data_IF_261670070987
#
_entry.id   IF_261670070987
#
_cell.length_a   1.000
_cell.length_b   1.000
_cell.length_c   1.000
_cell.angle_alpha   90.00
_cell.angle_beta   90.00
_cell.angle_gamma   90.00
#
_symmetry.space_group_name_H-M   'P 1'
#
loop_
_entity.id
_entity.type
_entity.pdbx_description
1 polymer ?
#
# COMPACT_ATOMS: atom_id res chain seq x y z
N UNK A 1 3.15 22.87 6.89
CA UNK A 1 4.00 22.20 5.25
C UNK A 1 4.52 21.21 5.65
N UNK A 2 4.39 19.92 4.60
CA UNK A 2 5.16 18.78 5.33
C UNK A 2 6.12 18.63 3.91
N UNK A 3 7.55 18.17 3.98
CA UNK A 3 8.65 18.39 2.82
C UNK A 3 8.10 17.13 2.25
N UNK A 4 8.60 17.24 0.84
CA UNK A 4 8.49 15.65 0.19
C UNK A 4 10.03 14.77 0.24
N UNK A 5 10.93 14.30 0.77
CA UNK A 5 11.54 13.91 1.16
C UNK A 5 12.44 13.21 0.06
N UNK A 6 11.37 11.83 -0.90
CA UNK A 6 11.74 11.18 -2.02
C UNK A 6 10.29 10.84 -2.86
N UNK A 7 10.90 10.65 -4.07
CA UNK A 7 9.65 10.45 -5.05
C UNK A 7 10.32 8.93 -5.57
N UNK A 8 9.83 8.00 -6.15
CA UNK A 8 9.58 7.00 -6.89
C UNK A 8 8.20 6.91 -8.04
N UNK A 9 8.33 6.76 -8.97
CA UNK A 9 7.46 5.84 -10.47
C UNK A 9 7.87 4.95 -10.01
N UNK A 10 6.58 4.14 -9.33
CA UNK A 10 5.61 2.38 -10.04
C UNK A 10 5.63 2.60 -11.28
N UNK A 11 5.25 3.34 -12.18
CA UNK A 11 4.36 3.50 -13.31
C UNK A 11 4.00 4.62 -14.09
N UNK A 12 3.49 4.91 -15.47
CA UNK A 12 3.15 6.49 -16.15
C UNK A 12 2.23 7.13 -14.59
N UNK A 13 1.59 6.13 -14.50
CA UNK A 13 0.21 6.49 -13.24
C UNK A 13 0.65 6.38 -11.55
N UNK A 14 1.51 5.44 -11.20
CA UNK A 14 1.53 5.60 -10.14
C UNK A 14 2.60 6.13 -9.25
N UNK A 15 3.07 6.93 -8.50
CA UNK A 15 4.03 7.54 -8.01
C UNK A 15 4.11 7.31 -6.09
N UNK A 16 5.01 6.89 -5.81
CA UNK A 16 5.44 6.81 -4.53
C UNK A 16 6.13 7.99 -4.08
N UNK A 17 5.71 8.60 -2.97
CA UNK A 17 5.85 9.89 -2.00
C UNK A 17 6.85 9.27 -0.77
N UNK A 18 7.85 9.56 -0.25
CA UNK A 18 8.20 9.70 1.36
C UNK A 18 8.00 11.24 1.74
N UNK A 19 7.31 11.59 2.62
CA UNK A 19 6.95 12.41 3.27
C UNK A 19 7.36 13.09 4.83
N UNK A 20 7.97 13.85 4.91
CA UNK A 20 8.04 14.26 6.31
C UNK A 20 7.01 14.42 7.45
N UNK A 21 6.48 13.93 8.01
CA UNK A 21 5.28 14.16 8.96
C UNK A 21 5.79 13.12 10.18
N UNK A 22 6.45 13.51 10.79
CA UNK A 22 7.36 12.89 12.87
C UNK A 22 5.94 12.27 13.65
N UNK A 23 5.32 13.09 13.55
CA UNK A 23 4.08 12.81 14.70
C UNK A 23 3.21 11.77 13.99
N UNK A 24 2.90 12.05 12.81
CA UNK A 24 2.30 10.95 11.99
C UNK A 24 2.65 9.49 11.84
N UNK A 25 3.99 9.59 11.71
CA UNK A 25 5.13 8.61 11.62
C UNK A 25 5.30 7.73 12.86
N UNK A 26 5.10 8.21 14.35
CA UNK A 26 5.30 7.59 15.06
C UNK A 26 4.02 6.91 15.61
N UNK A 27 2.66 7.40 15.69
CA UNK A 27 1.52 7.49 15.89
C UNK A 27 0.56 6.56 14.99
N UNK A 28 1.08 6.42 13.75
CA UNK A 28 0.44 6.06 12.94
C UNK A 28 -0.01 4.09 13.27
N UNK A 29 -0.65 3.48 12.98
CA UNK A 29 -1.03 2.12 12.68
C UNK A 29 -1.57 1.89 11.61
N UNK A 30 -1.16 0.24 11.61
CA UNK A 30 -2.13 -0.91 10.09
C UNK A 30 -3.11 -0.09 9.77
N UNK A 31 -3.87 0.75 8.56
CA UNK A 31 -5.01 0.80 7.90
C UNK A 31 -5.28 2.53 8.26
N UNK A 32 -4.28 3.10 8.83
CA UNK A 32 -4.58 4.52 9.15
C UNK A 32 -4.28 5.36 7.65
N UNK A 33 -4.81 6.73 7.17
CA UNK A 33 -4.95 7.72 6.37
C UNK A 33 -4.31 9.12 6.79
N UNK A 34 -3.85 9.34 5.77
CA UNK A 34 -3.79 10.79 6.43
C UNK A 34 -4.82 11.47 4.71
N UNK A 35 -5.20 12.86 5.45
CA UNK A 35 -5.98 14.04 4.42
C UNK A 35 -4.49 14.83 3.84
N UNK A 36 -4.65 14.89 2.83
CA UNK A 36 -3.27 15.92 2.07
C UNK A 36 -4.21 16.99 1.15
N UNK A 37 -3.31 18.02 0.97
CA UNK A 37 -3.44 19.50 0.14
C UNK A 37 -2.22 19.51 -0.02
N UNK A 38 -2.67 20.09 -1.62
CA UNK A 38 -1.27 20.11 -2.47
C UNK A 38 -1.79 21.89 -2.81
N UNK A 39 -1.22 23.15 -2.22
CA UNK A 39 -1.54 24.31 -2.80
C UNK A 39 -2.82 24.77 -2.00
N UNK A 40 -2.70 26.48 -1.76
CA UNK A 40 -3.52 27.20 -1.04
C UNK A 40 -5.22 26.57 -1.20
N UNK A 41 -5.47 26.35 -2.46
CA UNK A 41 -7.41 25.70 -3.52
C UNK A 41 -6.90 24.51 -3.02
N UNK A 42 -5.69 23.68 -3.07
CA UNK A 42 -6.36 22.49 -3.77
C UNK A 42 -7.01 21.64 -2.82
N UNK A 43 -7.93 20.65 -3.00
CA UNK A 43 -8.83 19.87 -2.39
C UNK A 43 -8.30 18.55 -1.45
N UNK A 44 -9.02 18.63 0.00
CA UNK A 44 -8.12 17.65 0.21
C UNK A 44 -8.38 16.06 0.67
N UNK A 45 -7.92 14.75 -0.38
CA UNK A 45 -7.95 13.99 -0.25
C UNK A 45 -7.35 12.87 0.35
N UNK A 46 -8.01 11.86 0.74
CA UNK A 46 -7.74 10.96 1.68
C UNK A 46 -6.78 9.77 1.07
N UNK A 47 -5.62 9.79 1.39
CA UNK A 47 -4.60 9.14 0.88
C UNK A 47 -3.84 7.93 2.27
N UNK A 48 -4.12 6.60 2.25
CA UNK A 48 -3.63 5.67 2.80
C UNK A 48 -2.06 5.59 3.33
N UNK A 49 -1.47 5.62 4.52
CA UNK A 49 -0.55 5.22 4.92
C UNK A 49 0.63 3.85 4.18
N UNK A 50 0.99 3.86 3.32
CA UNK A 50 1.45 2.74 2.67
C UNK A 50 2.75 2.19 3.86
N UNK A 51 3.69 2.91 4.34
CA UNK A 51 4.67 2.79 5.14
C UNK A 51 5.05 4.12 6.13
N UNK A 52 5.88 3.69 7.37
CA UNK A 52 6.74 4.97 7.82
C UNK A 52 7.87 4.25 8.41
N UNK A 53 8.45 5.26 8.89
CA UNK A 53 9.92 5.63 9.53
C UNK A 53 9.99 5.96 10.39
N UNK A 54 9.75 5.74 11.82
CA UNK A 54 9.95 6.67 13.08
C UNK A 54 11.02 7.68 13.59
N UNK A 55 12.08 6.61 12.92
CA UNK A 55 13.49 7.32 13.36
C UNK A 55 13.99 8.60 12.32
N UNK A 56 13.69 8.08 10.93
CA UNK A 56 13.78 9.23 10.26
C UNK A 56 12.57 10.61 10.01
N UNK A 57 11.35 10.10 10.77
CA UNK A 57 10.56 10.79 10.66
C UNK A 57 9.44 10.77 9.84
N UNK A 58 9.33 10.09 8.55
CA UNK A 58 8.64 9.92 7.62
C UNK A 58 7.34 8.94 7.26
N UNK A 59 6.51 9.73 6.74
CA UNK A 59 5.51 8.10 6.13
C UNK A 59 5.83 8.19 4.32
N UNK A 60 5.37 7.11 4.26
CA UNK A 60 5.20 6.95 2.56
C UNK A 60 3.63 6.85 1.86
N UNK A 61 3.23 7.56 1.00
CA UNK A 61 2.06 7.88 0.14
C UNK A 61 2.14 6.87 -1.10
N UNK A 62 1.48 6.20 -1.51
CA UNK A 62 1.43 5.29 -2.80
C UNK A 62 -0.12 6.17 -4.04
N UNK A 63 0.57 6.88 -4.80
CA UNK A 63 -0.23 7.87 -5.36
C UNK A 63 -0.66 7.62 -7.13
N UNK A 64 -1.94 7.34 -7.06
CA UNK A 64 -2.72 6.69 -8.70
C UNK A 64 -3.27 8.25 -9.29
N UNK A 65 -2.80 8.83 -10.16
CA UNK A 65 -2.86 9.96 -10.70
C UNK A 65 -3.83 9.68 -11.29
N UNK A 66 -5.18 9.95 -11.20
CA UNK A 66 -6.24 9.62 -11.68
C UNK A 66 -7.46 11.05 -11.73
N UNK A 67 -6.99 11.76 -10.70
CA UNK A 67 -7.87 13.16 -10.62
C UNK A 67 -6.43 14.84 -10.63
N UNK A 68 -7.27 15.41 -10.90
CA UNK A 68 -6.58 16.48 -11.05
C UNK A 68 -5.48 16.87 -9.52
N UNK A 69 -6.09 16.88 -8.46
CA UNK A 69 -5.37 17.29 -6.95
C UNK A 69 -4.16 15.89 -7.22
N UNK A 70 -4.58 14.28 -7.61
CA UNK A 70 -3.33 13.35 -7.45
C UNK A 70 -2.48 14.00 -8.50
N UNK A 71 -2.88 13.92 -9.80
CA UNK A 71 -1.68 14.68 -10.84
C UNK A 71 -0.79 15.96 -10.22
N UNK A 72 -1.48 16.81 -9.31
CA UNK A 72 -0.61 17.58 -8.86
C UNK A 72 0.46 17.16 -7.96
N UNK A 73 -0.14 16.67 -7.02
CA UNK A 73 0.60 15.81 -6.02
C UNK A 73 1.56 15.21 -6.50
N UNK A 74 1.31 14.26 -7.66
CA UNK A 74 2.02 13.07 -8.13
C UNK A 74 3.46 13.81 -9.38
N UNK A 75 3.48 15.42 -9.13
CA UNK A 75 4.28 16.45 -10.13
C UNK A 75 5.02 17.03 -9.47
N UNK A 76 4.85 16.78 -7.72
CA UNK A 76 5.41 17.20 -7.02
C UNK A 76 7.15 16.84 -6.76
N UNK A 77 8.19 17.45 -6.43
CA UNK A 77 9.59 16.72 -6.92
C UNK A 77 9.80 16.88 -5.17
N UNK A 78 11.30 16.04 -4.99
CA UNK A 78 11.71 15.89 -3.68
C UNK A 78 12.55 17.60 -3.20
N UNK A 79 12.08 18.05 -1.92
CA UNK A 79 12.23 19.59 -1.40
C UNK A 79 10.89 20.56 -1.71
N UNK A 80 9.47 19.48 -2.68
CA UNK A 80 8.56 20.30 -2.51
C UNK A 80 7.90 20.30 -1.38
N UNK A 81 6.65 20.81 -1.08
CA UNK A 81 5.87 20.66 0.48
C UNK A 81 4.51 20.15 -0.48
N UNK A 82 3.63 19.51 0.64
CA UNK A 82 2.17 19.06 0.77
C UNK A 82 2.09 20.03 1.51
N UNK A 83 0.80 21.16 1.23
CA UNK A 83 0.15 22.28 2.19
C UNK A 83 -0.44 21.90 3.28
N UNK A 84 -0.80 20.94 3.47
CA UNK A 84 -1.21 19.86 4.30
C UNK A 84 -1.15 18.77 4.55
N UNK A 85 -0.29 18.10 5.97
CA UNK A 85 -0.78 16.53 5.91
C UNK A 85 -1.35 16.42 7.23
N UNK A 86 -2.72 15.58 7.59
CA UNK A 86 -3.43 15.58 8.70
C UNK A 86 -3.82 14.21 9.00
N UNK A 87 -3.03 14.03 10.26
CA UNK A 87 -3.64 12.66 10.57
C UNK A 87 -2.54 12.27 11.64
N UNK A 88 -2.80 10.75 12.10
CA UNK A 88 -3.17 9.48 11.28
C UNK A 88 -4.65 9.91 11.60
N UNK A 89 -5.62 9.43 10.69
CA UNK A 89 -6.70 9.42 10.66
C UNK A 89 -7.78 7.70 10.41
N UNK A 90 -8.51 7.49 10.76
CA UNK A 90 -9.42 6.59 10.46
C UNK A 90 -8.63 5.26 11.75
N UNK A 91 -10.04 3.82 11.45
CA UNK A 91 -9.77 3.17 12.44
C UNK A 91 -8.26 2.13 12.08
N UNK A 92 -7.73 1.62 13.41
CA UNK A 92 -6.75 0.99 12.55
C UNK A 92 -7.00 -0.18 12.49
N UNK A 93 -6.75 -1.57 11.42
CA UNK A 93 -7.37 -2.70 11.20
C UNK A 93 -6.71 -3.43 12.68
N UNK A 94 -7.98 -4.34 13.19
CA UNK A 94 -7.74 -5.57 13.75
C UNK A 94 -6.61 -6.14 13.55
N UNK A 95 -5.46 -6.78 14.42
CA UNK A 95 -4.45 -7.27 13.98
C UNK A 95 -4.56 -8.36 15.43
N UNK A 96 -4.79 -9.74 14.90
CA UNK A 96 -4.40 -10.59 15.91
C UNK A 96 -4.00 -12.20 15.18
N UNK A 97 -3.10 -12.74 16.15
CA UNK A 97 -2.72 -14.42 15.58
C UNK A 97 -3.76 -14.88 15.09
N UNK A 98 -4.26 -15.16 13.89
CA UNK A 98 -5.57 -15.76 12.88
C UNK A 98 -5.44 -17.23 12.84
N UNK A 99 -3.59 -17.40 12.54
CA UNK A 99 -3.31 -18.52 12.27
C UNK A 99 -3.14 -18.26 10.73
N UNK A 100 -3.32 -18.77 9.46
CA UNK A 100 -2.98 -18.89 8.48
C UNK A 100 -3.79 -17.90 7.65
N UNK A 101 -2.99 -16.08 6.98
CA UNK A 101 -3.75 -15.30 6.39
C UNK A 101 -3.52 -15.35 4.92
N UNK A 102 -4.19 -15.45 4.53
CA UNK A 102 -3.92 -14.49 3.01
C UNK A 102 -4.63 -13.11 3.02
N UNK A 103 -3.66 -12.00 2.04
CA UNK A 103 -3.11 -10.90 2.04
C UNK A 103 -3.07 -10.54 0.24
N UNK A 104 -4.15 -10.30 0.09
CA UNK A 104 -4.78 -10.12 -1.53
C UNK A 104 -4.81 -8.73 -2.00
N UNK A 105 -3.62 -8.29 -2.50
CA UNK A 105 -3.44 -6.87 -3.30
C UNK A 105 -3.80 -6.46 -4.65
N UNK A 106 -4.53 -5.66 -5.11
CA UNK A 106 -4.86 -5.27 -6.68
C UNK A 106 -4.30 -4.07 -6.70
N UNK A 107 -3.12 -3.71 -7.74
CA UNK A 107 -2.81 -2.77 -8.00
C UNK A 107 -2.74 -1.66 -7.07
N UNK A 108 -2.33 -0.82 -7.19
CA UNK A 108 -2.55 0.36 -6.17
C UNK A 108 -2.89 -0.04 -4.32
N UNK A 109 -4.09 -1.24 -4.90
CA UNK A 109 -4.13 -1.67 -3.50
C UNK A 109 -3.79 -2.44 -2.41
N UNK A 110 -2.15 -2.54 -2.78
CA UNK A 110 -1.10 -3.23 -2.63
C UNK A 110 -0.11 -1.95 -1.40
N UNK A 111 -0.08 -0.95 -1.72
CA UNK A 111 0.22 -0.19 -0.93
C UNK A 111 -0.77 -0.03 0.64
N UNK A 112 -1.86 0.04 0.66
CA UNK A 112 -2.51 0.14 2.28
C UNK A 112 -2.82 -0.96 2.49
N UNK A 113 -2.02 -2.18 1.63
CA UNK A 113 -2.16 -3.88 2.35
C UNK A 113 -0.95 -4.41 2.74
N UNK A 114 0.34 -3.46 2.19
CA UNK A 114 1.58 -3.85 3.09
C UNK A 114 1.44 -3.75 4.41
N UNK A 115 1.04 -2.56 4.58
CA UNK A 115 1.17 -2.39 6.52
C UNK A 115 0.40 -3.50 7.36
N UNK A 116 -0.49 -3.62 7.29
CA UNK A 116 -1.74 -4.71 6.99
C UNK A 116 -0.65 -6.09 7.30
N UNK A 117 -0.42 -6.70 6.48
CA UNK A 117 0.68 -7.83 6.00
C UNK A 117 1.90 -8.13 7.01
N UNK A 118 2.42 -6.61 7.04
CA UNK A 118 3.78 -6.66 8.21
C UNK A 118 3.03 -6.45 9.75
N UNK A 119 1.98 -6.14 9.77
CA UNK A 119 1.72 -6.22 11.51
C UNK A 119 0.86 -7.52 11.78
N UNK A 120 0.34 -8.36 10.43
CA UNK A 120 -0.17 -9.85 10.41
C UNK A 120 0.61 -10.56 11.05
N UNK A 121 2.49 -9.97 10.34
CA UNK A 121 3.54 -11.34 10.11
C UNK A 121 3.88 -10.89 11.74
N UNK A 122 4.03 -9.78 11.94
CA UNK A 122 4.86 -9.19 12.83
C UNK A 122 3.61 -10.34 14.47
N UNK A 123 2.24 -10.21 13.75
CA UNK A 123 1.73 -11.13 15.20
C UNK A 123 1.87 -12.66 15.32
N UNK A 124 2.45 -12.89 14.68
CA UNK A 124 2.92 -14.55 14.83
C UNK A 124 2.20 -15.53 13.54
N UNK A 125 1.24 -14.78 12.42
CA UNK A 125 0.85 -15.19 11.39
C UNK A 125 1.25 -15.76 10.42
N UNK A 126 1.58 -16.51 9.81
CA UNK A 126 1.63 -17.34 8.59
C UNK A 126 0.91 -16.76 7.45
N UNK A 127 1.67 -16.26 6.60
CA UNK A 127 1.08 -14.45 5.93
C UNK A 127 1.65 -15.28 4.21
N UNK A 128 0.29 -15.77 3.51
CA UNK A 128 0.64 -15.81 2.27
C UNK A 128 0.07 -14.36 1.78
N UNK A 129 0.89 -14.14 0.55
CA UNK A 129 0.21 -12.77 -0.16
C UNK A 129 -0.08 -13.24 -1.38
N UNK A 130 -0.99 -12.21 -2.34
CA UNK A 130 -1.36 -12.70 -3.55
C UNK A 130 -1.48 -11.27 -4.37
N UNK A 131 -0.42 -11.06 -5.18
CA UNK A 131 -0.61 -9.95 -5.87
C UNK A 131 -0.53 -10.21 -7.53
N UNK A 132 -1.75 -8.57 -7.34
CA UNK A 132 -1.94 -8.87 -8.58
C UNK A 132 -1.87 -7.45 -9.27
N UNK A 133 -2.24 -7.94 -10.88
CA UNK A 133 -2.19 -6.00 -11.62
C UNK A 133 -2.64 -7.25 -13.03
N UNK A 134 -2.94 -5.60 -13.86
CA UNK A 134 -3.74 -6.14 -15.22
C UNK A 134 -2.76 -6.50 -16.17
N UNK A 135 -1.00 -6.05 -15.99
CA UNK A 135 0.42 -6.37 -16.64
C UNK A 135 1.50 -6.02 -15.30
N UNK A 136 2.73 -7.23 -16.03
CA UNK A 136 3.70 -6.92 -14.90
C UNK A 136 4.07 -5.10 -14.33
N UNK A 137 3.93 -3.68 -15.06
CA UNK A 137 4.72 -2.87 -14.62
C UNK A 137 3.22 -2.40 -13.94
N UNK A 138 2.55 -2.88 -13.12
CA UNK A 138 0.82 -2.84 -12.35
C UNK A 138 1.84 -3.51 -11.03
N UNK A 139 2.37 -4.76 -10.83
CA UNK A 139 3.09 -5.48 -9.48
C UNK A 139 3.63 -4.25 -9.25
N UNK A 140 3.30 -3.77 -8.23
CA UNK A 140 4.10 -2.88 -7.18
C UNK A 140 4.41 -3.46 -5.80
N UNK A 141 5.58 -2.71 -5.08
CA UNK A 141 5.51 -3.18 -3.77
C UNK A 141 6.05 -4.37 -3.41
N UNK A 142 6.20 -5.33 -4.25
CA UNK A 142 6.83 -6.95 -4.63
C UNK A 142 8.16 -7.24 -3.70
N UNK A 143 8.55 -6.73 -3.63
CA UNK A 143 10.23 -6.79 -2.64
C UNK A 143 9.85 -6.48 -1.47
N UNK A 144 8.81 -5.43 -0.99
CA UNK A 144 8.36 -5.37 0.01
C UNK A 144 7.49 -6.05 0.94
N UNK A 145 6.32 -6.83 0.04
CA UNK A 145 6.16 -8.02 0.55
C UNK A 145 6.75 -9.07 0.73
N UNK A 146 7.14 -9.53 0.01
CA UNK A 146 8.36 -10.39 -0.34
C UNK A 146 8.68 -10.75 1.27
N UNK A 147 9.30 -9.58 1.63
CA UNK A 147 10.25 -9.69 2.91
C UNK A 147 9.24 -9.73 4.18
N UNK A 148 7.81 -9.43 3.55
CA UNK A 148 7.22 -9.38 5.37
C UNK A 148 6.01 -10.65 4.95
N UNK A 149 6.29 -11.64 3.78
CA UNK A 149 5.55 -12.65 3.69
C UNK A 149 5.97 -13.94 4.02
N UNK A 150 5.32 -15.57 4.05
CA UNK A 150 6.16 -16.38 3.87
C UNK A 150 5.92 -16.73 2.43
N UNK A 151 5.11 -16.50 2.16
CA UNK A 151 4.80 -17.17 0.38
C UNK A 151 4.08 -16.03 0.07
N UNK A 152 4.06 -15.69 -1.53
CA UNK A 152 3.91 -14.78 -2.59
C UNK A 152 3.59 -15.32 -3.95
N UNK A 153 2.29 -15.40 -3.89
CA UNK A 153 1.81 -15.91 -5.34
C UNK A 153 1.48 -14.09 -6.30
N UNK A 154 1.95 -13.95 -7.46
CA UNK A 154 1.63 -13.44 -8.45
C UNK A 154 0.78 -13.51 -9.68
N UNK A 155 -0.23 -12.78 -9.85
CA UNK A 155 -1.33 -13.07 -11.09
C UNK A 155 -0.83 -11.84 -11.70
N UNK A 156 -0.86 -11.71 -12.93
CA UNK A 156 -1.57 -11.02 -13.80
C UNK A 156 -2.37 -11.44 -15.01
N UNK A 157 -3.06 -10.36 -15.44
CA UNK A 157 -4.35 -10.79 -16.32
C UNK A 157 -4.13 -10.94 -17.56
N UNK A 158 -2.74 -10.77 -18.14
CA UNK A 158 -2.32 -10.79 -19.33
C UNK A 158 -1.56 -12.46 -19.29
N UNK A 159 -0.96 -12.62 -18.31
CA UNK A 159 -0.05 -13.52 -18.11
C UNK A 159 1.57 -12.84 -18.28
N UNK A 160 2.00 -11.80 -18.51
CA UNK A 160 3.02 -10.91 -18.53
C UNK A 160 4.19 -11.28 -17.71
N UNK A 161 3.64 -11.58 -16.26
CA UNK A 161 4.23 -11.79 -14.98
C UNK A 161 3.55 -13.21 -14.21
N UNK A 162 4.48 -13.85 -13.62
CA UNK A 162 3.54 -14.51 -12.01
C UNK A 162 3.24 -15.87 -13.16
N UNK A 163 1.24 -15.64 -12.51
CA UNK A 163 0.92 -16.55 -13.29
C UNK A 163 -0.17 -15.72 -14.00
N UNK A 164 -0.89 -16.22 -15.21
CA UNK A 164 -2.22 -15.96 -15.52
C UNK A 164 -3.26 -15.58 -15.11
N UNK A 165 -4.40 -14.77 -14.81
CA UNK A 165 -5.47 -14.71 -13.76
C UNK A 165 -5.65 -13.68 -13.17
N UNK A 166 -6.80 -14.05 -13.06
CA UNK A 166 -7.52 -12.93 -11.64
C UNK A 166 -6.91 -13.32 -10.53
N UNK A 167 -7.00 -12.19 -9.01
CA UNK A 167 -7.67 -12.12 -7.86
C UNK A 167 -7.20 -13.00 -7.11
N UNK A 168 -8.75 -13.73 -7.87
CA UNK A 168 -9.72 -14.85 -7.15
C UNK A 168 -8.60 -16.41 -7.17
N UNK A 169 -8.43 -16.24 -8.58
CA UNK A 169 -7.31 -17.53 -8.62
C UNK A 169 -6.71 -18.08 -8.01
N UNK A 170 -5.83 -16.75 -7.65
CA UNK A 170 -4.70 -16.65 -6.76
C UNK A 170 -5.24 -17.02 -5.46
N UNK A 171 -6.20 -16.55 -4.97
CA UNK A 171 -6.52 -16.57 -3.32
C UNK A 171 -7.49 -18.22 -3.00
N UNK A 172 -8.02 -18.74 -4.40
CA UNK A 172 -8.66 -20.03 -4.51
C UNK A 172 -7.15 -21.30 -4.63
N UNK A 173 -5.87 -20.75 -4.99
CA UNK A 173 -4.62 -21.77 -5.18
C UNK A 173 -4.19 -21.81 -3.96
N UNK A 174 -3.98 -20.91 -2.78
CA UNK A 174 -3.96 -20.76 -1.59
C UNK A 174 -4.98 -21.79 -0.59
N UNK A 175 -5.71 -21.60 -0.74
CA UNK A 175 -6.84 -22.40 -0.39
C UNK A 175 -7.26 -24.03 -0.53
N UNK A 176 -6.72 -24.15 -1.75
CA UNK A 176 -6.26 -25.60 -2.30
C UNK A 176 -5.33 -26.22 -1.35
N UNK A 177 -4.36 -25.19 -1.37
CA UNK A 177 -3.02 -26.37 -0.77
C UNK A 177 -3.12 -26.15 0.97
N UNK A 178 -3.33 -25.29 1.65
CA UNK A 178 -3.44 -24.96 2.92
C UNK A 178 -4.59 -24.75 3.41
N UNK A 179 -5.18 -24.47 4.75
CA UNK A 179 -6.52 -24.10 5.76
C UNK A 179 -5.73 -22.55 5.72
N UNK A 180 -7.07 -21.89 5.20
CA UNK A 180 -6.81 -20.59 5.76
C UNK A 180 -7.79 -20.01 6.30
N UNK A 181 -7.40 -19.22 7.45
CA UNK A 181 -8.24 -18.79 8.73
C UNK A 181 -8.51 -17.53 8.79
N UNK A 182 -7.64 -16.82 8.08
CA UNK A 182 -8.20 -15.34 7.74
C UNK A 182 -8.15 -14.37 6.18
N UNK A 183 -8.77 -14.06 5.82
CA UNK A 183 -8.61 -13.47 4.14
C UNK A 183 -8.88 -11.50 4.56
N UNK A 184 -7.50 -10.74 3.87
CA UNK A 184 -7.87 -9.73 3.72
C UNK A 184 -7.38 -9.14 2.25
N UNK A 185 -8.28 -8.48 1.29
CA UNK A 185 -8.33 -8.08 -0.04
C UNK A 185 -8.43 -6.70 -0.07
N UNK A 186 -7.69 -6.23 -0.60
CA UNK A 186 -7.89 -4.53 -1.20
C UNK A 186 -7.10 -4.49 -2.60
N UNK A 187 -8.47 -4.05 -3.27
CA UNK A 187 -8.10 -3.73 -4.86
C UNK A 187 -9.33 -2.84 -5.46
N UNK A 188 -8.98 -2.59 -6.68
CA UNK A 188 -10.33 -1.84 -7.59
C UNK A 188 -11.19 -3.29 -7.71
N UNK A 189 -12.79 -2.89 -7.94
CA UNK A 189 -13.86 -4.04 -7.99
C UNK A 189 -13.97 -3.79 -9.62
#
# INVERSE_FOLDING_TARGET
>A
MNKIISKEKFSENVTKLVVEAPLIAKARRAGHFVIVRCGEKGERIPLTIADSDVKAGTITLVIQAIGDSTRKICALEPGDYLTDVVGPLGQATKIENYGTVVCCGGGVGVAPLLPIIRALKAAGNRVVSVLCGRTKELIILEKEVRESSDDVIIMTDDGSYGKKGISTAGVEEVIQREKVDYCVTIGPA
#
